data_IF_967768211785
#
_entry.id   IF_967768211785
#
_cell.length_a   1.000
_cell.length_b   1.000
_cell.length_c   1.000
_cell.angle_alpha   90.00
_cell.angle_beta   90.00
_cell.angle_gamma   90.00
#
_symmetry.space_group_name_H-M   'P 1'
#
loop_
_entity.id
_entity.type
_entity.pdbx_description
1 polymer ?
#
# COMPACT_ATOMS: atom_id res chain seq x y z
N UNK A 1 -15.70 39.52 -26.17
CA UNK A 1 -14.88 38.68 -26.51
C UNK A 1 -15.38 37.22 -26.43
N UNK A 2 -15.86 36.37 -27.25
CA UNK A 2 -16.85 35.31 -27.32
C UNK A 2 -15.78 34.40 -26.28
N UNK A 3 -16.00 33.96 -24.87
CA UNK A 3 -15.43 32.77 -24.14
C UNK A 3 -15.95 31.35 -25.01
N UNK A 4 -14.08 31.01 -25.25
CA UNK A 4 -14.05 29.53 -26.13
C UNK A 4 -14.43 28.77 -25.10
N UNK A 5 -15.72 28.46 -24.68
CA UNK A 5 -15.57 26.88 -23.75
C UNK A 5 -15.22 26.51 -24.61
N UNK A 6 -14.30 25.94 -24.48
CA UNK A 6 -13.67 24.29 -25.26
C UNK A 6 -14.22 22.99 -24.26
N UNK A 7 -15.30 23.04 -24.98
CA UNK A 7 -16.17 21.19 -24.46
C UNK A 7 -15.49 20.32 -24.02
N UNK A 8 -14.49 20.32 -22.88
CA UNK A 8 -13.94 19.05 -22.99
C UNK A 8 -14.55 17.57 -22.74
N UNK A 9 -15.54 17.55 -24.46
CA UNK A 9 -16.03 16.28 -24.70
C UNK A 9 -14.97 14.76 -24.50
N UNK A 10 -14.63 14.40 -23.65
CA UNK A 10 -13.89 13.11 -23.32
C UNK A 10 -15.15 11.99 -23.38
N UNK A 11 -15.39 11.79 -24.93
CA UNK A 11 -15.96 10.97 -24.84
C UNK A 11 -15.50 9.33 -25.30
N UNK A 12 -15.36 8.57 -23.97
CA UNK A 12 -14.98 7.62 -23.87
C UNK A 12 -15.78 6.66 -22.14
N UNK A 13 -15.82 5.43 -22.65
CA UNK A 13 -15.73 3.89 -21.40
C UNK A 13 -14.61 4.75 -19.83
N UNK A 14 -15.37 4.97 -18.79
CA UNK A 14 -14.20 4.80 -17.57
C UNK A 14 -14.90 3.68 -16.58
N UNK A 15 -14.01 3.53 -15.83
CA UNK A 15 -14.09 2.24 -15.03
C UNK A 15 -13.28 3.14 -13.37
N UNK A 16 -14.28 3.33 -12.37
CA UNK A 16 -13.70 3.57 -11.22
C UNK A 16 -12.91 2.54 -10.00
N UNK A 17 -12.20 2.44 -9.51
CA UNK A 17 -11.69 1.31 -8.90
C UNK A 17 -11.18 1.78 -7.72
N UNK A 18 -11.21 1.28 -6.22
CA UNK A 18 -11.43 1.57 -4.97
C UNK A 18 -9.59 0.95 -4.58
N UNK A 19 -8.45 0.95 -4.53
CA UNK A 19 -7.34 0.63 -3.90
C UNK A 19 -7.49 -0.08 -2.71
N UNK A 20 -8.28 0.70 -1.98
CA UNK A 20 -8.24 0.45 -0.07
C UNK A 20 -9.44 -0.70 0.06
N UNK A 21 -10.22 -0.95 -0.94
CA UNK A 21 -11.47 -1.47 -0.72
C UNK A 21 -11.33 -3.22 -1.08
N UNK A 22 -10.03 -3.93 -0.42
CA UNK A 22 -9.69 -5.48 -0.11
C UNK A 22 -9.99 -5.83 1.06
N UNK A 23 -10.58 -4.70 2.38
CA UNK A 23 -10.99 -5.60 3.76
C UNK A 23 -9.84 -5.78 4.25
N UNK A 24 -8.57 -5.41 4.00
CA UNK A 24 -7.07 -5.98 4.56
C UNK A 24 -6.65 -4.73 5.37
N UNK A 25 -7.50 -3.58 5.53
CA UNK A 25 -6.88 -2.63 6.24
C UNK A 25 -6.31 -3.11 7.56
N UNK A 26 -5.01 -2.60 8.06
CA UNK A 26 -5.10 -2.70 9.86
C UNK A 26 -6.19 -1.43 10.26
N UNK A 27 -5.90 -0.15 9.69
CA UNK A 27 -6.92 1.07 10.15
C UNK A 27 -7.50 1.51 9.16
N UNK A 28 -8.47 1.01 8.62
CA UNK A 28 -9.37 1.46 7.72
C UNK A 28 -9.53 2.96 7.70
N UNK A 29 -9.48 3.54 6.64
CA UNK A 29 -10.09 5.21 7.15
C UNK A 29 -11.80 5.45 7.75
N UNK A 30 -11.55 6.29 8.55
CA UNK A 30 -12.65 6.78 9.71
C UNK A 30 -13.59 7.63 9.23
N UNK A 31 -14.64 8.07 8.75
CA UNK A 31 -15.29 9.11 8.69
C UNK A 31 -15.05 9.90 10.08
N UNK A 32 -14.42 11.56 9.88
CA UNK A 32 -14.36 12.02 10.82
C UNK A 32 -14.41 13.53 10.41
N UNK A 33 -14.66 14.47 11.49
CA UNK A 33 -14.15 15.74 11.39
C UNK A 33 -13.27 16.23 11.46
N UNK A 34 -12.27 17.35 10.76
CA UNK A 34 -11.32 18.05 10.84
C UNK A 34 -11.59 19.60 10.90
N UNK A 35 -11.10 19.52 12.35
CA UNK A 35 -11.44 20.54 13.10
C UNK A 35 -9.84 21.97 12.43
N UNK A 36 -10.36 22.96 12.97
CA UNK A 36 -9.07 24.16 12.31
C UNK A 36 -8.61 23.84 14.23
N UNK A 37 -7.35 23.39 14.25
CA UNK A 37 -6.25 24.26 15.26
C UNK A 37 -5.74 25.08 15.06
N UNK A 38 -5.53 26.35 15.55
CA UNK A 38 -5.34 27.27 15.96
C UNK A 38 -3.71 27.24 16.12
N UNK A 39 -3.45 26.35 16.99
CA UNK A 39 -1.99 26.35 17.25
C UNK A 39 -1.37 25.12 16.49
N UNK A 40 -1.65 24.64 15.59
CA UNK A 40 -0.83 23.73 14.82
C UNK A 40 -1.52 24.27 13.33
N UNK A 41 -2.56 23.92 12.76
CA UNK A 41 -2.84 24.31 11.56
C UNK A 41 -3.08 25.84 10.89
N UNK A 42 -2.98 26.20 9.50
CA UNK A 42 -3.31 27.04 9.50
C UNK A 42 -4.54 26.99 8.15
N UNK A 43 -4.96 27.84 7.73
CA UNK A 43 -5.84 28.08 6.70
C UNK A 43 -5.58 28.20 5.29
N UNK A 44 -5.43 27.75 4.49
CA UNK A 44 -5.44 27.64 2.94
C UNK A 44 -6.18 27.41 2.23
N UNK A 45 -7.51 29.04 1.82
CA UNK A 45 -8.46 28.12 1.63
C UNK A 45 -9.30 27.22 1.10
N UNK A 46 -9.50 25.95 0.74
CA UNK A 46 -10.27 24.84 1.08
C UNK A 46 -9.62 23.92 1.81
N UNK A 47 -8.12 24.19 2.20
CA UNK A 47 -7.14 23.01 2.86
C UNK A 47 -6.99 23.51 4.11
N UNK A 48 -6.47 22.59 5.45
CA UNK A 48 -5.46 22.94 6.21
C UNK A 48 -3.90 22.55 6.18
N UNK A 49 -2.87 23.66 6.35
CA UNK A 49 -1.92 23.18 6.16
C UNK A 49 -1.16 23.29 7.86
N UNK A 50 -0.40 22.40 7.72
CA UNK A 50 0.55 22.76 8.74
C UNK A 50 1.34 24.12 9.02
N UNK A 51 1.73 24.40 10.47
CA UNK A 51 2.73 25.47 10.47
C UNK A 51 3.74 25.27 10.98
N UNK A 52 4.72 25.94 10.02
CA UNK A 52 6.41 25.80 10.33
C UNK A 52 6.73 25.19 11.72
N UNK A 53 6.11 26.17 12.54
CA UNK A 53 6.92 25.96 13.96
C UNK A 53 5.86 24.88 14.91
N UNK A 54 5.09 23.91 14.30
CA UNK A 54 4.16 23.06 14.93
C UNK A 54 5.17 21.86 15.63
N UNK A 55 5.07 21.84 17.61
CA UNK A 55 5.49 21.28 17.85
C UNK A 55 5.11 20.04 18.21
N UNK A 56 3.76 19.88 17.26
CA UNK A 56 2.90 18.17 17.63
C UNK A 56 2.64 17.93 16.32
N UNK A 57 2.23 17.13 15.50
CA UNK A 57 1.54 16.75 14.11
C UNK A 57 0.16 16.72 14.77
N UNK A 58 -0.41 16.85 13.96
CA UNK A 58 -2.34 16.31 13.80
C UNK A 58 -1.76 15.00 12.83
N UNK A 59 -3.30 14.06 13.50
CA UNK A 59 -3.64 12.66 13.06
C UNK A 59 -3.32 12.29 11.43
N UNK A 60 -2.44 11.44 11.37
CA UNK A 60 -2.34 10.88 10.18
C UNK A 60 -3.37 10.71 9.57
N UNK A 61 -4.08 11.07 8.07
CA UNK A 61 -5.03 11.17 7.46
C UNK A 61 -4.65 10.16 5.94
N UNK A 62 -5.35 8.89 5.80
CA UNK A 62 -4.52 8.38 4.87
C UNK A 62 -6.11 8.76 3.71
N UNK A 63 -5.60 8.84 2.44
CA UNK A 63 -7.16 8.94 1.39
C UNK A 63 -7.31 7.63 1.35
N UNK A 64 -8.73 7.21 0.31
CA UNK A 64 -8.78 5.99 -0.08
C UNK A 64 -8.50 6.58 -1.65
N UNK A 65 -7.56 5.65 -1.55
CA UNK A 65 -6.77 5.65 -3.74
C UNK A 65 -8.06 5.22 -4.44
N UNK A 66 -8.20 6.05 -5.69
CA UNK A 66 -9.47 5.47 -6.52
C UNK A 66 -8.14 5.83 -7.71
N UNK A 67 -8.58 5.10 -8.65
CA UNK A 67 -8.59 5.01 -9.93
C UNK A 67 -9.60 4.91 -11.23
N UNK A 68 -9.08 5.94 -11.58
CA UNK A 68 -10.36 6.39 -12.49
C UNK A 68 -9.12 5.85 -14.25
N UNK A 69 -9.98 4.79 -14.79
CA UNK A 69 -9.28 3.87 -16.04
C UNK A 69 -10.36 4.62 -17.06
N UNK A 70 -9.08 5.54 -17.93
CA UNK A 70 -9.63 6.32 -19.40
C UNK A 70 -10.02 4.56 -20.63
N UNK A 71 -10.84 5.13 -21.08
CA UNK A 71 -11.26 3.88 -22.22
C UNK A 71 -10.30 4.36 -23.33
N UNK A 72 -10.12 3.39 -24.36
CA UNK A 72 -9.11 3.94 -25.78
C UNK A 72 -10.06 5.27 -26.17
N UNK A 73 -8.60 6.49 -26.04
CA UNK A 73 -9.75 7.31 -27.54
C UNK A 73 -8.32 8.66 -27.82
N UNK A 74 -8.21 9.01 -29.34
CA UNK A 74 -8.23 9.36 -30.04
C UNK A 74 -7.54 10.95 -29.66
N UNK A 75 -8.08 11.43 -28.83
CA UNK A 75 -7.90 13.14 -28.33
C UNK A 75 -7.18 13.09 -27.64
N UNK A 76 -6.15 11.95 -26.85
CA UNK A 76 -5.54 12.15 -25.75
C UNK A 76 -4.08 12.52 -26.75
N UNK A 77 -3.25 13.52 -26.04
CA UNK A 77 -1.85 14.14 -27.26
C UNK A 77 -0.67 13.00 -27.10
N UNK A 78 0.16 13.40 -27.93
CA UNK A 78 1.17 12.40 -28.33
C UNK A 78 2.48 12.45 -27.64
N UNK A 79 2.57 13.18 -26.49
CA UNK A 79 3.42 13.86 -25.77
C UNK A 79 3.51 13.90 -24.28
N UNK A 80 3.93 12.82 -23.92
CA UNK A 80 3.94 12.93 -22.05
C UNK A 80 3.33 14.38 -21.06
N UNK A 81 4.49 15.39 -21.76
CA UNK A 81 4.16 16.27 -20.77
C UNK A 81 3.07 16.88 -20.99
N UNK A 82 2.23 16.97 -21.80
CA UNK A 82 1.35 17.30 -22.49
C UNK A 82 0.00 16.63 -22.08
N UNK A 83 0.50 15.49 -21.93
CA UNK A 83 -0.66 14.50 -21.31
C UNK A 83 -1.33 14.53 -20.26
N UNK A 84 -0.14 15.21 -19.08
CA UNK A 84 0.01 15.23 -18.13
C UNK A 84 -0.71 16.95 -17.63
N UNK A 85 -0.48 17.62 -18.27
CA UNK A 85 -0.99 18.96 -18.87
C UNK A 85 -3.07 19.04 -18.62
N UNK A 86 -3.59 18.04 -19.54
CA UNK A 86 -4.65 17.23 -19.70
C UNK A 86 -5.04 16.69 -18.74
N UNK A 87 -4.54 15.74 -18.16
CA UNK A 87 -4.74 15.07 -16.73
C UNK A 87 -5.00 16.16 -15.25
N UNK A 88 -4.22 17.60 -15.82
CA UNK A 88 -4.52 18.46 -14.25
C UNK A 88 -5.72 19.31 -14.86
N UNK A 89 -5.54 19.80 -16.13
CA UNK A 89 -6.86 20.71 -16.55
C UNK A 89 -8.14 19.21 -16.17
N UNK A 90 -8.18 17.93 -16.80
CA UNK A 90 -9.15 17.20 -16.68
C UNK A 90 -9.74 17.13 -14.72
N UNK A 91 -8.87 17.38 -13.79
CA UNK A 91 -9.06 17.37 -12.29
C UNK A 91 -9.69 18.96 -11.70
N UNK A 92 -8.91 19.71 -12.45
CA UNK A 92 -9.61 21.08 -12.11
C UNK A 92 -10.96 21.66 -13.00
N UNK A 93 -11.21 20.78 -13.90
CA UNK A 93 -12.74 21.11 -14.59
C UNK A 93 -13.98 19.65 -13.60
N UNK A 94 -13.55 18.95 -12.96
CA UNK A 94 -13.82 17.47 -12.10
C UNK A 94 -14.29 18.47 -10.24
N UNK A 95 -13.00 19.29 -10.19
CA UNK A 95 -13.28 20.10 -9.06
C UNK A 95 -13.94 21.15 -9.09
N UNK A 96 -13.74 21.61 -9.90
CA UNK A 96 -15.03 22.79 -10.42
C UNK A 96 -16.57 22.43 -10.38
N UNK A 97 -16.83 21.30 -11.24
CA UNK A 97 -18.09 20.23 -11.28
C UNK A 97 -18.41 20.03 -10.01
N UNK A 98 -17.89 19.43 -8.93
CA UNK A 98 -18.02 18.57 -7.71
C UNK A 98 -18.34 20.16 -6.50
N UNK A 99 -17.87 21.16 -6.49
CA UNK A 99 -17.96 22.43 -6.16
C UNK A 99 -19.53 23.10 -6.57
N UNK A 100 -19.38 23.35 -7.56
CA UNK A 100 -20.81 24.36 -8.14
C UNK A 100 -21.97 23.04 -8.05
N UNK A 101 -22.18 21.95 -8.30
CA UNK A 101 -23.21 21.35 -9.03
C UNK A 101 -23.55 20.14 -7.32
N UNK A 102 -22.93 19.70 -6.81
CA UNK A 102 -23.01 19.27 -5.44
C UNK A 102 -22.42 19.91 -4.35
N UNK A 103 -21.82 21.36 -4.23
CA UNK A 103 -20.58 21.81 -3.12
C UNK A 103 -20.07 20.70 -2.30
N UNK A 104 -19.23 20.01 -3.42
CA UNK A 104 -18.18 19.14 -2.38
C UNK A 104 -16.43 19.65 -2.36
N UNK A 105 -16.11 19.78 -1.40
CA UNK A 105 -14.82 20.57 -1.22
C UNK A 105 -13.96 19.19 -2.00
N UNK A 106 -13.14 20.12 -2.88
CA UNK A 106 -11.56 19.09 -3.41
C UNK A 106 -10.26 20.19 -3.52
N UNK A 107 -9.57 19.19 -3.82
CA UNK A 107 -8.06 19.80 -3.89
C UNK A 107 -7.74 19.36 -4.70
N UNK A 108 -6.87 19.93 -5.89
CA UNK A 108 -6.73 19.84 -6.88
C UNK A 108 -4.82 19.66 -6.74
N UNK A 109 -4.00 18.57 -7.69
CA UNK A 109 -2.32 18.80 -7.76
C UNK A 109 -2.71 18.39 -9.03
N UNK A 110 -1.03 18.41 -9.24
CA UNK A 110 -0.32 18.13 -10.99
C UNK A 110 -0.84 16.68 -11.11
N UNK A 111 -0.78 15.69 -9.82
CA UNK A 111 -0.79 13.97 -10.35
C UNK A 111 -2.58 13.67 -9.69
N UNK A 112 -2.86 14.16 -8.89
CA UNK A 112 -4.60 14.22 -8.79
C UNK A 112 -5.14 14.92 -7.92
N UNK A 113 -6.42 14.30 -7.29
CA UNK A 113 -7.62 15.68 -7.03
C UNK A 113 -7.85 14.39 -5.91
N UNK A 114 -7.74 15.31 -4.81
CA UNK A 114 -8.14 14.70 -3.58
C UNK A 114 -9.72 15.17 -3.07
N UNK A 115 -10.98 14.94 -3.00
CA UNK A 115 -11.99 14.80 -2.85
C UNK A 115 -12.51 14.70 -1.18
N UNK A 116 -12.74 15.61 -0.46
CA UNK A 116 -13.59 15.31 0.86
C UNK A 116 -14.80 15.01 0.82
N UNK A 117 -15.64 14.05 1.07
CA UNK A 117 -16.63 13.55 0.93
C UNK A 117 -17.13 12.86 2.13
N UNK A 118 -18.21 12.84 3.00
CA UNK A 118 -18.76 12.46 4.19
C UNK A 118 -17.83 12.07 5.37
N UNK A 119 -17.07 13.20 5.50
CA UNK A 119 -15.51 12.80 6.53
C UNK A 119 -14.77 11.81 6.06
N UNK A 120 -14.17 11.51 4.83
CA UNK A 120 -13.27 10.59 4.08
C UNK A 120 -12.88 11.82 3.20
N UNK A 121 -11.66 11.22 2.53
CA UNK A 121 -10.90 11.69 1.69
C UNK A 121 -10.57 10.77 0.68
N UNK A 122 -10.86 10.70 -0.39
CA UNK A 122 -10.91 10.08 -1.90
C UNK A 122 -9.74 10.66 -2.89
N UNK A 123 -8.78 9.87 -2.69
CA UNK A 123 -7.75 10.31 -3.71
C UNK A 123 -7.37 10.06 -5.19
N UNK A 124 -8.57 10.76 -6.37
CA UNK A 124 -8.70 9.82 -7.65
C UNK A 124 -7.26 10.23 -8.26
N UNK A 125 -6.97 9.35 -9.30
CA UNK A 125 -5.48 9.39 -9.71
C UNK A 125 -6.23 8.70 -11.11
N UNK A 126 -6.14 9.76 -12.45
CA UNK A 126 -6.45 9.22 -13.99
C UNK A 126 -5.63 8.83 -14.51
N UNK A 127 -6.05 7.11 -14.88
CA UNK A 127 -4.92 6.35 -15.64
C UNK A 127 -5.61 6.25 -17.34
N UNK A 128 -4.54 6.68 -17.77
CA UNK A 128 -4.60 7.16 -19.41
C UNK A 128 -3.91 6.00 -20.00
N UNK A 129 -4.25 4.83 -20.76
CA UNK A 129 -3.41 3.56 -20.94
C UNK A 129 -2.11 3.85 -22.11
N UNK A 130 -2.76 5.12 -22.81
CA UNK A 130 -1.82 6.06 -24.08
C UNK A 130 -0.33 6.14 -23.09
N UNK A 131 -0.51 6.88 -22.05
CA UNK A 131 0.56 7.28 -21.01
C UNK A 131 1.39 5.89 -21.08
N UNK A 132 1.40 4.98 -20.55
CA UNK A 132 2.03 3.39 -20.44
C UNK A 132 2.63 3.89 -21.79
N UNK A 133 2.03 3.63 -22.74
CA UNK A 133 2.88 3.31 -24.54
C UNK A 133 3.97 4.41 -24.72
N UNK A 134 3.13 5.77 -24.40
CA UNK A 134 4.27 6.97 -24.82
C UNK A 134 5.50 6.92 -23.65
N UNK A 135 5.48 6.44 -22.64
CA UNK A 135 6.66 6.42 -21.88
C UNK A 135 7.22 4.88 -21.66
N UNK A 136 7.16 4.11 -22.57
CA UNK A 136 7.79 2.65 -23.07
C UNK A 136 8.44 3.31 -24.41
N UNK A 137 7.90 4.34 -25.02
CA UNK A 137 8.88 4.47 -26.24
C UNK A 137 10.20 5.58 -25.71
N UNK A 138 11.31 4.99 -27.00
CA UNK A 138 12.50 5.53 -27.12
C UNK A 138 13.09 5.57 -28.21
N UNK A 139 13.56 6.35 -28.78
CA UNK A 139 13.93 6.81 -30.20
C UNK A 139 15.42 7.26 -30.20
N UNK A 140 15.98 6.41 -30.92
CA UNK A 140 17.36 5.88 -30.52
C UNK A 140 18.05 6.81 -31.55
N UNK A 141 19.30 7.45 -31.24
CA UNK A 141 19.70 8.37 -32.59
C UNK A 141 20.20 8.84 -34.10
N UNK A 142 19.34 7.33 -34.39
CA UNK A 142 19.41 6.59 -36.02
C UNK A 142 17.75 7.52 -36.36
N UNK A 143 16.90 7.69 -35.42
CA UNK A 143 15.28 7.74 -35.19
C UNK A 143 14.41 6.65 -35.69
N UNK A 144 15.14 5.63 -34.97
CA UNK A 144 14.46 3.97 -35.02
C UNK A 144 13.46 4.51 -33.30
N UNK A 145 12.52 3.75 -33.42
CA UNK A 145 11.20 3.98 -32.43
C UNK A 145 11.46 2.37 -32.27
N UNK A 146 11.55 2.27 -30.67
CA UNK A 146 11.69 1.26 -29.68
C UNK A 146 10.74 1.03 -28.76
N UNK A 147 10.28 0.10 -27.93
CA UNK A 147 9.25 0.00 -27.31
C UNK A 147 9.82 -0.85 -25.79
N UNK A 148 10.64 -0.01 -25.07
CA UNK A 148 11.01 -0.78 -23.72
C UNK A 148 10.60 -0.25 -22.24
N UNK A 149 10.41 -1.32 -21.55
CA UNK A 149 10.27 -0.79 -19.94
C UNK A 149 11.15 0.02 -19.34
N UNK A 150 10.40 1.43 -18.97
CA UNK A 150 11.72 1.79 -17.80
C UNK A 150 10.74 1.68 -16.09
N UNK A 151 11.76 2.43 -15.59
CA UNK A 151 11.12 2.42 -13.87
C UNK A 151 10.01 3.20 -13.83
N UNK A 152 9.98 4.36 -14.43
CA UNK A 152 8.91 5.25 -14.05
C UNK A 152 7.06 4.21 -15.46
N UNK A 153 7.29 3.87 -16.12
CA UNK A 153 6.41 2.90 -16.80
C UNK A 153 5.60 1.63 -15.97
N UNK A 154 6.91 1.02 -16.05
CA UNK A 154 7.08 -0.23 -14.57
C UNK A 154 5.77 -0.16 -13.71
N UNK A 155 6.15 1.22 -12.96
CA UNK A 155 5.77 1.51 -11.66
C UNK A 155 4.49 2.44 -12.08
N UNK A 156 3.93 3.16 -13.16
CA UNK A 156 2.53 3.42 -13.93
C UNK A 156 1.64 1.68 -13.89
N UNK A 157 2.37 1.15 -14.50
CA UNK A 157 1.44 -0.22 -15.06
C UNK A 157 1.19 -0.97 -13.77
N UNK A 158 2.29 -1.11 -12.56
CA UNK A 158 1.93 -1.88 -11.38
C UNK A 158 1.19 -0.96 -10.67
N UNK A 159 1.13 -0.22 -9.97
CA UNK A 159 -0.09 1.13 -9.46
C UNK A 159 -0.85 0.77 -9.75
N UNK A 160 -1.41 1.62 -11.33
CA UNK A 160 -2.03 2.12 -11.66
C UNK A 160 -3.19 1.16 -12.59
N UNK A 161 -2.51 -0.03 -13.10
CA UNK A 161 -3.26 -1.25 -14.09
C UNK A 161 -3.24 -2.62 -13.47
N UNK A 162 -2.22 -2.87 -12.81
CA UNK A 162 -1.85 -4.26 -11.53
C UNK A 162 -2.66 -4.27 -10.56
N UNK A 163 -1.98 -3.79 -10.16
CA UNK A 163 -2.75 -3.14 -8.74
C UNK A 163 -4.37 -3.13 -8.15
N UNK A 164 -5.10 -2.42 -9.46
CA UNK A 164 -6.39 -2.66 -9.00
C UNK A 164 -7.26 -3.56 -9.43
N UNK A 165 -6.70 -4.46 -9.82
CA UNK A 165 -6.89 -5.92 -10.73
C UNK A 165 -6.91 -6.81 -9.45
N UNK A 166 -5.78 -6.69 -8.88
CA UNK A 166 -5.08 -7.50 -7.43
C UNK A 166 -6.42 -7.30 -6.57
N UNK A 167 -6.51 -5.73 -6.19
CA UNK A 167 -7.26 -5.50 -5.02
C UNK A 167 -8.59 -6.12 -5.32
N UNK A 168 -9.31 -6.05 -6.61
CA UNK A 168 -10.60 -6.39 -6.80
C UNK A 168 -10.47 -7.95 -6.68
N UNK A 169 -9.84 -8.33 -7.09
CA UNK A 169 -9.45 -10.20 -6.97
C UNK A 169 -9.47 -10.32 -5.56
N UNK A 170 -8.63 -9.79 -4.56
CA UNK A 170 -8.50 -9.64 -2.75
C UNK A 170 -9.81 -9.64 -2.11
N UNK A 171 -10.55 -8.71 -2.86
CA UNK A 171 -12.02 -8.44 -2.50
C UNK A 171 -12.75 -9.34 -2.53
N UNK A 172 -12.58 -10.37 -3.91
CA UNK A 172 -13.64 -11.71 -4.02
C UNK A 172 -13.13 -12.75 -3.21
N UNK A 173 -11.65 -13.07 -3.00
CA UNK A 173 -11.33 -13.94 -1.54
C UNK A 173 -12.14 -13.20 -0.36
N UNK A 174 -11.70 -12.16 -0.10
CA UNK A 174 -12.91 -12.11 1.45
C UNK A 174 -14.17 -12.06 1.09
N UNK A 175 -14.98 -11.97 0.04
CA UNK A 175 -16.64 -12.22 0.08
C UNK A 175 -16.91 -13.51 0.14
N UNK A 176 -15.92 -14.41 -0.18
CA UNK A 176 -16.03 -16.18 -0.13
C UNK A 176 -15.56 -16.53 0.94
N UNK A 177 -14.35 -16.06 1.88
CA UNK A 177 -13.83 -16.21 3.08
C UNK A 177 -14.07 -15.09 4.43
N UNK A 178 -14.92 -14.52 4.76
CA UNK A 178 -14.57 -13.14 5.43
C UNK A 178 -13.47 -13.38 6.77
N UNK A 179 -13.27 -14.41 7.19
CA UNK A 179 -12.21 -13.96 8.05
C UNK A 179 -10.69 -14.14 7.24
N UNK A 180 -10.57 -13.76 5.45
CA UNK A 180 -9.47 -13.18 5.37
C UNK A 180 -9.06 -11.82 5.72
N UNK A 181 -9.54 -10.95 5.38
CA UNK A 181 -9.34 -9.68 5.77
C UNK A 181 -8.72 -9.14 7.10
N UNK A 182 -9.38 -9.50 8.19
CA UNK A 182 -9.45 -9.45 9.17
C UNK A 182 -7.72 -9.86 9.72
N UNK A 183 -7.44 -11.76 8.83
CA UNK A 183 -6.34 -12.20 8.86
C UNK A 183 -5.27 -11.51 8.46
N UNK A 184 -5.06 -10.75 7.18
CA UNK A 184 -4.45 -9.96 6.54
C UNK A 184 -3.76 -8.93 7.67
N UNK A 185 -4.91 -8.08 8.39
CA UNK A 185 -5.20 -7.20 9.30
C UNK A 185 -3.74 -7.60 10.22
N UNK A 186 -3.86 -8.54 11.01
CA UNK A 186 -3.46 -9.54 12.44
C UNK A 186 -1.88 -9.73 11.83
N UNK A 187 -1.71 -10.34 10.35
CA UNK A 187 -0.86 -10.29 9.92
C UNK A 187 0.52 -9.05 9.64
N UNK A 188 -0.06 -8.13 9.22
CA UNK A 188 0.34 -7.05 8.75
C UNK A 188 0.63 -5.99 10.32
N UNK A 189 -0.29 -6.31 11.28
CA UNK A 189 -0.23 -5.63 12.71
C UNK A 189 1.44 -6.57 13.34
N UNK A 190 1.08 -7.67 13.46
CA UNK A 190 2.34 -8.64 13.79
C UNK A 190 3.55 -8.24 13.16
N UNK A 191 3.45 -8.16 11.88
CA UNK A 191 5.09 -7.83 10.87
C UNK A 191 5.35 -6.42 11.47
N UNK A 192 4.41 -5.40 11.62
CA UNK A 192 5.09 -4.44 11.45
C UNK A 192 5.13 -3.89 13.29
N UNK A 193 4.45 -4.72 14.01
CA UNK A 193 5.25 -5.02 15.58
C UNK A 193 6.40 -5.12 15.67
N UNK A 194 7.03 -6.46 14.41
CA UNK A 194 7.93 -6.98 14.48
C UNK A 194 9.53 -5.98 13.91
N UNK A 195 9.19 -4.37 13.55
CA UNK A 195 10.10 -3.98 12.74
C UNK A 195 10.57 -4.18 11.67
N UNK A 196 9.16 -4.90 10.79
CA UNK A 196 9.32 -5.13 9.52
C UNK A 196 8.25 -4.29 8.58
N UNK A 197 8.74 -3.08 8.06
CA UNK A 197 8.01 -1.80 7.50
C UNK A 197 7.28 -2.59 6.34
N UNK A 198 6.70 -1.86 5.33
CA UNK A 198 6.29 -1.59 4.04
C UNK A 198 6.98 -1.40 3.28
N UNK A 199 8.48 -0.82 3.22
CA UNK A 199 9.47 -0.84 2.38
C UNK A 199 10.17 -2.39 2.09
N UNK A 200 10.36 -3.11 3.50
CA UNK A 200 10.89 -4.58 3.48
C UNK A 200 9.78 -5.53 2.60
N UNK A 201 8.58 -4.95 2.96
CA UNK A 201 7.59 -6.12 2.80
C UNK A 201 6.39 -5.11 2.94
N UNK A 202 6.04 -5.07 0.83
CA UNK A 202 4.89 -4.44 1.13
C UNK A 202 3.46 -5.07 1.42
N UNK A 203 2.29 -4.47 1.49
CA UNK A 203 0.95 -4.32 2.08
C UNK A 203 0.49 -5.78 1.14
N UNK A 204 0.68 -5.46 0.55
CA UNK A 204 -0.05 -6.26 -1.24
C UNK A 204 0.63 -7.42 -1.48
N UNK A 205 1.89 -7.39 -0.72
CA UNK A 205 2.71 -9.15 -0.53
C UNK A 205 2.22 -9.44 0.16
N UNK A 206 2.07 -9.22 1.54
CA UNK A 206 1.15 -9.71 2.83
C UNK A 206 -0.14 -10.27 2.18
N UNK A 207 -0.57 -9.58 1.72
CA UNK A 207 -2.06 -9.87 1.25
C UNK A 207 -1.58 -10.43 0.26
N UNK A 208 -1.39 -10.90 -1.26
CA UNK A 208 -0.89 -12.09 -1.54
C UNK A 208 -0.65 -13.22 -1.21
N UNK A 209 0.44 -12.95 -0.39
CA UNK A 209 1.01 -14.50 0.60
C UNK A 209 0.26 -15.38 1.42
N UNK A 210 -1.18 -14.05 2.30
CA UNK A 210 -1.88 -14.80 2.72
C UNK A 210 -3.27 -15.38 2.17
N UNK A 211 -3.10 -14.88 0.82
CA UNK A 211 -3.95 -15.26 -0.39
C UNK A 211 -3.61 -16.89 -0.73
N UNK A 212 -2.66 -16.69 -0.68
CA UNK A 212 -1.99 -18.14 -1.41
C UNK A 212 -2.18 -19.35 -0.79
N UNK A 213 -2.34 -18.95 0.83
CA UNK A 213 -2.74 -20.05 2.14
C UNK A 213 -4.51 -20.26 1.99
N UNK A 214 -5.23 -19.43 1.81
CA UNK A 214 -6.39 -19.50 1.23
C UNK A 214 -6.63 -20.25 -0.21
N UNK A 215 -6.08 -19.94 -1.15
CA UNK A 215 -6.27 -20.65 -2.91
C UNK A 215 -5.60 -21.88 -2.65
N UNK A 216 -4.37 -22.51 -1.97
CA UNK A 216 -3.80 -23.18 -2.25
C UNK A 216 -3.87 -24.69 -0.76
N UNK A 217 -4.95 -24.87 -0.63
CA UNK A 217 -5.70 -25.35 0.51
C UNK A 217 -5.22 -26.71 1.30
N UNK A 218 -4.40 -27.94 0.47
CA UNK A 218 -3.82 -29.43 1.20
C UNK A 218 -2.99 -28.34 1.64
N UNK A 219 -2.55 -29.13 3.48
CA UNK A 219 -3.20 -30.19 3.75
C UNK A 219 -4.56 -29.55 4.83
N UNK A 220 -4.48 -28.15 5.35
CA UNK A 220 -5.65 -27.75 6.03
C UNK A 220 -6.71 -27.16 4.97
N UNK A 221 -8.23 -27.60 5.69
CA UNK A 221 -9.21 -26.37 5.22
C UNK A 221 -9.22 -25.56 5.17
N UNK A 222 -9.22 -24.57 4.57
CA UNK A 222 -9.21 -22.87 4.69
C UNK A 222 -10.04 -22.13 5.90
N UNK A 223 -9.34 -21.42 6.55
CA UNK A 223 -9.76 -21.09 8.13
C UNK A 223 -10.49 -20.15 7.81
N UNK A 224 -11.87 -20.61 8.87
CA UNK A 224 -12.74 -19.73 8.75
C UNK A 224 -12.89 -18.65 10.30
N UNK A 225 -11.40 -18.54 10.96
CA UNK A 225 -11.34 -17.49 11.99
C UNK A 225 -10.18 -17.14 11.44
N UNK A 226 -9.87 -15.26 11.84
CA UNK A 226 -8.79 -14.86 11.59
C UNK A 226 -7.36 -15.22 12.37
N UNK A 227 -7.78 -15.58 13.62
CA UNK A 227 -6.61 -16.35 14.50
C UNK A 227 -6.01 -17.53 14.26
N UNK A 228 -6.80 -18.34 13.44
CA UNK A 228 -6.51 -19.70 13.07
C UNK A 228 -5.63 -19.36 11.20
N UNK A 229 -6.11 -18.72 10.85
CA UNK A 229 -5.49 -18.15 9.68
C UNK A 229 -3.94 -17.71 9.64
N UNK A 230 -4.23 -16.61 11.06
CA UNK A 230 -2.56 -16.23 11.10
C UNK A 230 -1.96 -17.24 11.70
N UNK A 231 -1.96 -18.44 12.61
CA UNK A 231 -1.37 -19.51 13.16
C UNK A 231 -0.81 -20.34 11.78
N UNK A 232 -2.02 -20.37 10.56
CA UNK A 232 -1.16 -21.09 9.28
C UNK A 232 -0.44 -20.06 8.95
N UNK A 233 -0.79 -18.96 8.44
CA UNK A 233 0.21 -17.85 7.99
C UNK A 233 1.62 -18.35 8.27
N UNK A 234 1.68 -18.28 9.90
CA UNK A 234 2.91 -18.19 10.28
C UNK A 234 3.91 -19.94 10.32
N UNK A 235 2.84 -20.69 10.06
CA UNK A 235 3.44 -22.20 9.73
C UNK A 235 3.81 -22.23 8.15
N UNK A 236 2.99 -21.80 7.73
CA UNK A 236 3.84 -21.39 6.35
C UNK A 236 5.08 -20.89 6.05
N UNK A 237 5.28 -19.63 6.76
CA UNK A 237 6.99 -18.88 7.10
C UNK A 237 7.51 -19.83 7.19
N UNK A 238 7.68 -20.54 8.11
CA UNK A 238 8.35 -21.50 8.35
C UNK A 238 8.59 -22.93 7.44
N UNK A 239 7.45 -23.53 7.18
CA UNK A 239 7.96 -24.67 6.25
C UNK A 239 8.23 -24.38 4.93
N UNK A 240 7.63 -23.16 3.88
CA UNK A 240 7.69 -22.91 2.96
C UNK A 240 9.52 -22.11 2.50
N UNK A 241 10.32 -23.14 1.26
CA UNK A 241 11.08 -23.25 0.74
C UNK A 241 11.23 -22.30 -0.28
N UNK A 242 10.74 -20.98 -0.11
CA UNK A 242 11.40 -19.83 -1.47
C UNK A 242 12.35 -20.15 -1.95
N UNK A 243 13.73 -20.99 -1.37
CA UNK A 243 14.50 -21.15 -2.76
C UNK A 243 14.36 -21.80 -3.94
N UNK A 244 13.41 -23.19 -3.74
CA UNK A 244 12.71 -23.84 -4.43
C UNK A 244 11.64 -23.84 -4.95
N UNK A 245 10.51 -23.19 -4.27
CA UNK A 245 9.53 -23.29 -4.69
C UNK A 245 8.83 -21.28 -4.84
N UNK A 246 8.39 -21.22 -5.99
CA UNK A 246 7.67 -19.53 -6.26
C UNK A 246 6.20 -19.80 -5.13
N UNK A 247 5.93 -18.82 -4.53
CA UNK A 247 4.24 -18.74 -3.91
C UNK A 247 3.88 -18.64 -5.04
N UNK A 248 2.56 -18.94 -5.03
CA UNK A 248 1.58 -18.92 -6.39
C UNK A 248 0.43 -18.50 -5.93
N UNK A 249 -0.34 -17.41 -6.23
CA UNK A 249 -1.91 -17.24 -6.14
C UNK A 249 -2.78 -17.16 -7.35
N UNK A 250 -3.12 -18.35 -7.43
CA UNK A 250 -3.99 -18.87 -8.35
C UNK A 250 -5.55 -18.07 -8.76
N UNK A 251 -5.48 -16.79 -8.82
CA UNK A 251 -6.89 -15.98 -8.69
C UNK A 251 -7.73 -17.25 -9.48
N UNK A 252 -8.93 -17.10 -9.58
CA UNK A 252 -10.16 -17.91 -10.05
C UNK A 252 -9.83 -19.05 -10.77
N UNK A 253 -8.49 -19.56 -10.80
CA UNK A 253 -8.15 -21.14 -11.33
C UNK A 253 -7.33 -20.33 -12.88
N UNK A 254 -7.34 -19.14 -12.92
CA UNK A 254 -7.17 -18.55 -14.23
C UNK A 254 -5.50 -18.64 -14.90
N UNK A 255 -4.80 -19.59 -14.36
CA UNK A 255 -3.38 -20.51 -14.25
C UNK A 255 -3.74 -21.73 -14.13
N UNK A 256 -3.79 -22.63 -15.70
CA UNK A 256 -3.81 -24.01 -15.65
C UNK A 256 -2.85 -25.02 -15.04
N UNK A 257 -3.14 -25.89 -14.77
CA UNK A 257 -2.50 -27.18 -14.23
C UNK A 257 -1.13 -27.56 -14.96
N UNK A 258 -0.85 -27.62 -16.39
CA UNK A 258 -0.36 -27.18 -17.00
C UNK A 258 0.69 -25.93 -17.40
N UNK A 259 0.34 -25.10 -16.83
CA UNK A 259 1.15 -24.22 -16.43
C UNK A 259 1.86 -23.38 -15.34
N UNK A 260 0.80 -24.24 -14.48
CA UNK A 260 1.82 -24.69 -13.32
C UNK A 260 2.89 -25.38 -12.96
N UNK A 261 2.80 -26.10 -13.83
CA UNK A 261 4.21 -27.23 -13.92
C UNK A 261 4.82 -26.70 -14.84
N UNK A 262 5.02 -26.16 -15.53
CA UNK A 262 5.66 -25.15 -16.48
C UNK A 262 6.58 -24.35 -15.89
N UNK A 263 5.74 -23.40 -14.99
CA UNK A 263 6.06 -22.50 -14.19
C UNK A 263 7.53 -22.48 -13.31
N UNK A 264 6.62 -23.68 -12.03
CA UNK A 264 7.46 -24.33 -11.62
C UNK A 264 8.99 -25.27 -11.99
N UNK A 265 8.79 -25.30 -13.32
CA UNK A 265 10.17 -26.41 -14.09
C UNK A 265 10.92 -25.01 -14.51
N UNK A 266 10.54 -23.77 -15.18
CA UNK A 266 11.15 -22.37 -15.42
C UNK A 266 11.76 -21.70 -14.26
N UNK A 267 10.89 -21.60 -12.95
CA UNK A 267 11.66 -21.34 -11.93
C UNK A 267 13.28 -22.10 -11.27
N UNK A 268 12.67 -23.63 -11.13
CA UNK A 268 13.69 -24.29 -10.84
C UNK A 268 14.95 -24.21 -11.84
N UNK A 269 14.80 -24.56 -13.01
CA UNK A 269 16.09 -24.02 -13.90
C UNK A 269 16.50 -22.72 -13.56
N UNK A 270 16.08 -21.47 -14.01
CA UNK A 270 16.67 -20.23 -13.84
C UNK A 270 16.58 -19.49 -12.55
N UNK A 271 16.45 -20.44 -11.36
CA UNK A 271 15.98 -19.72 -10.53
C UNK A 271 16.86 -18.40 -9.67
N UNK A 272 18.26 -17.91 -10.36
CA UNK A 272 19.21 -17.17 -10.32
C UNK A 272 18.80 -15.74 -11.50
N UNK A 273 17.81 -16.21 -12.20
CA UNK A 273 17.16 -14.27 -13.10
C UNK A 273 15.86 -13.96 -11.77
N UNK A 274 14.94 -15.05 -10.81
CA UNK A 274 13.84 -14.59 -10.29
C UNK A 274 14.29 -13.88 -8.94
N UNK A 275 13.53 -13.11 -8.30
CA UNK A 275 13.62 -12.41 -6.73
C UNK A 275 13.61 -13.29 -6.23
N UNK A 276 14.35 -13.07 -4.83
CA UNK A 276 14.26 -13.70 -3.45
C UNK A 276 12.98 -14.46 -3.36
N UNK A 277 12.06 -13.48 -3.24
CA UNK A 277 10.79 -13.51 -3.07
C UNK A 277 9.83 -13.88 -4.19
N UNK A 278 9.80 -15.18 -4.92
CA UNK A 278 8.91 -14.79 -6.52
C UNK A 278 7.65 -15.41 -6.06
N UNK A 279 6.31 -14.60 -6.37
CA UNK A 279 5.13 -14.31 -6.53
C UNK A 279 4.47 -14.23 -8.07
N UNK A 280 3.62 -15.50 -8.17
CA UNK A 280 2.93 -15.66 -9.26
C UNK A 280 1.92 -15.36 -9.28
N UNK A 281 0.94 -14.24 -10.03
CA UNK A 281 0.13 -13.96 -10.49
C UNK A 281 -0.45 -13.84 -12.05
N UNK A 282 -2.15 -14.07 -12.16
CA UNK A 282 -2.14 -14.18 -12.83
C UNK A 282 -2.48 -12.29 -14.17
N UNK A 283 -2.30 -11.13 -12.94
CA UNK A 283 -2.46 -9.97 -13.83
C UNK A 283 -1.04 -9.60 -14.38
N UNK A 284 -0.24 -10.29 -13.71
CA UNK A 284 1.40 -9.75 -13.87
C UNK A 284 2.14 -10.10 -14.97
N UNK A 285 1.50 -11.14 -15.82
CA UNK A 285 2.25 -11.75 -16.89
C UNK A 285 3.41 -12.76 -16.00
N UNK A 286 3.39 -12.92 -15.25
CA UNK A 286 3.85 -14.06 -14.40
C UNK A 286 5.53 -13.27 -13.79
N UNK A 287 5.32 -11.84 -13.94
CA UNK A 287 6.67 -11.73 -13.57
C UNK A 287 7.18 -11.01 -12.45
N UNK A 288 6.43 -11.61 -11.27
CA UNK A 288 6.38 -11.03 -9.85
C UNK A 288 6.53 -9.54 -9.48
N UNK A 289 5.78 -8.50 -10.15
CA UNK A 289 6.18 -7.03 -10.01
C UNK A 289 6.15 -6.82 -8.98
N UNK A 290 5.26 -6.94 -7.63
CA UNK A 290 5.68 -6.82 -6.17
C UNK A 290 6.39 -7.16 -5.26
N UNK A 291 7.41 -8.23 -5.82
CA UNK A 291 8.29 -8.88 -5.32
C UNK A 291 10.06 -8.98 -6.01
N UNK A 292 9.97 -8.01 -7.15
CA UNK A 292 11.64 -7.98 -7.80
C UNK A 292 12.40 -6.90 -7.26
N UNK A 293 11.94 -6.29 -6.06
CA UNK A 293 13.25 -5.36 -4.85
C UNK A 293 13.52 -6.07 -3.36
N UNK A 294 12.16 -6.62 -3.36
CA UNK A 294 11.58 -6.70 -1.65
C UNK A 294 11.00 -8.02 -1.84
N UNK A 295 11.14 -8.92 -0.43
CA UNK A 295 11.71 -9.20 0.54
C UNK A 295 13.27 -8.82 -0.10
N UNK A 296 14.32 -8.84 0.94
CA UNK A 296 15.76 -9.20 0.52
C UNK A 296 15.65 -10.25 1.41
N UNK A 297 16.85 -11.49 0.92
CA UNK A 297 17.36 -12.72 1.83
C UNK A 297 17.34 -12.09 3.49
N UNK A 298 18.05 -11.18 3.80
CA UNK A 298 18.04 -11.49 5.39
C UNK A 298 16.68 -10.75 5.87
N UNK A 299 15.91 -10.28 4.67
CA UNK A 299 14.63 -9.65 5.81
C UNK A 299 13.60 -11.53 5.66
N UNK A 300 13.62 -12.49 4.66
CA UNK A 300 12.95 -13.50 4.75
C UNK A 300 13.91 -14.50 5.55
N UNK A 301 15.13 -14.64 6.02
CA UNK A 301 15.57 -15.27 7.17
C UNK A 301 14.94 -14.72 8.49
N UNK A 302 14.65 -13.34 8.68
CA UNK A 302 14.27 -13.24 9.94
C UNK A 302 12.30 -13.33 10.07
N UNK A 303 12.04 -13.24 8.84
CA UNK A 303 10.72 -13.32 9.23
C UNK A 303 10.06 -14.93 9.54
N UNK A 304 11.24 -15.84 8.87
CA UNK A 304 11.18 -17.14 9.31
C UNK A 304 11.75 -17.86 10.97
N UNK A 305 12.65 -16.89 11.52
CA UNK A 305 13.13 -16.84 12.78
C UNK A 305 12.24 -16.40 13.78
N UNK A 306 11.31 -15.12 13.25
CA UNK A 306 10.36 -14.65 14.04
C UNK A 306 9.16 -15.44 14.19
N UNK A 307 8.53 -16.04 12.91
CA UNK A 307 7.31 -16.85 12.68
C UNK A 307 7.59 -18.12 13.30
N UNK A 308 8.86 -18.91 13.72
CA UNK A 308 9.15 -19.88 14.24
C UNK A 308 9.15 -19.84 16.13
N UNK A 309 9.42 -18.08 16.63
CA UNK A 309 9.55 -18.06 18.14
C UNK A 309 7.74 -18.01 17.97
N UNK A 310 7.67 -16.68 17.62
CA UNK A 310 5.89 -16.47 17.89
C UNK A 310 4.94 -18.03 17.85
N UNK A 311 5.37 -18.93 17.03
CA UNK A 311 4.99 -20.36 16.86
C UNK A 311 4.65 -21.20 17.80
N UNK A 312 6.50 -21.39 18.04
CA UNK A 312 6.73 -22.08 19.64
C UNK A 312 5.87 -21.27 20.59
N UNK A 313 5.74 -20.30 21.02
CA UNK A 313 5.45 -19.59 22.56
C UNK A 313 3.85 -19.86 22.27
N UNK A 314 3.04 -19.73 21.45
CA UNK A 314 1.84 -19.69 21.02
C UNK A 314 1.66 -21.39 21.08
N UNK A 315 2.34 -22.28 20.12
CA UNK A 315 1.88 -23.63 20.84
C UNK A 315 2.41 -24.27 22.19
N UNK A 316 3.05 -23.54 22.62
CA UNK A 316 4.00 -24.33 24.14
C UNK A 316 2.81 -23.57 25.52
N UNK A 317 2.09 -22.59 25.03
CA UNK A 317 1.45 -21.87 25.93
C UNK A 317 -0.53 -22.72 25.73
N UNK A 318 -0.65 -22.87 24.55
CA UNK A 318 -1.88 -23.79 23.92
C UNK A 318 -1.88 -25.21 24.68
N UNK A 319 -0.73 -26.06 24.68
CA UNK A 319 -0.34 -27.00 24.93
C UNK A 319 -0.43 -26.82 26.85
N UNK A 320 0.38 -26.45 27.41
CA UNK A 320 -0.16 -26.15 28.97
C UNK A 320 -1.16 -25.73 29.51
N UNK A 321 -1.78 -25.22 28.71
CA UNK A 321 -3.22 -23.72 28.58
C UNK A 321 -2.83 -22.95 29.40
N UNK A 322 -1.87 -22.00 29.56
CA UNK A 322 -1.30 -20.91 30.12
C UNK A 322 -1.98 -19.85 29.47
N UNK A 323 -2.63 -19.01 30.84
CA UNK A 323 -2.78 -17.82 30.29
C UNK A 323 -1.70 -16.32 29.69
N UNK A 324 -1.95 -15.66 28.57
CA UNK A 324 -1.00 -15.31 28.27
C UNK A 324 -1.59 -13.52 27.66
N UNK A 325 -1.50 -12.52 27.40
CA UNK A 325 -1.73 -11.66 26.84
C UNK A 325 -1.42 -11.47 25.38
N UNK A 326 -2.40 -11.38 24.13
CA UNK A 326 -2.12 -11.39 23.26
C UNK A 326 -1.66 -10.29 23.12
N UNK A 327 -1.08 -9.30 23.76
CA UNK A 327 0.04 -8.34 23.05
C UNK A 327 0.94 -8.48 23.36
N UNK A 328 1.70 -9.54 24.06
CA UNK A 328 2.59 -10.38 24.15
C UNK A 328 3.67 -10.78 22.70
N UNK A 329 2.85 -11.26 21.92
CA UNK A 329 2.94 -11.46 20.30
C UNK A 329 3.49 -10.17 19.60
N UNK A 330 3.20 -8.90 19.93
CA UNK A 330 3.19 -8.21 19.25
C UNK A 330 4.49 -6.81 19.66
N UNK A 331 5.09 -7.61 20.67
CA UNK A 331 6.21 -7.06 21.52
C UNK A 331 7.12 -6.74 20.34
N UNK A 332 7.91 -6.08 19.63
CA UNK A 332 9.08 -5.92 18.95
C UNK A 332 10.19 -6.82 19.45
N UNK A 333 10.53 -7.77 18.41
CA UNK A 333 12.30 -7.90 18.76
C UNK A 333 13.67 -7.18 18.19
N UNK A 334 14.35 -6.81 19.49
CA UNK A 334 14.87 -5.98 18.76
C UNK A 334 16.19 -6.48 18.90
N UNK A 335 16.87 -7.52 19.05
CA UNK A 335 17.98 -8.43 18.86
C UNK A 335 17.99 -8.41 17.17
N UNK A 336 19.37 -8.28 17.20
CA UNK A 336 19.93 -8.38 15.54
C UNK A 336 19.78 -6.77 14.82
N UNK A 337 19.71 -5.48 15.27
CA UNK A 337 20.04 -4.50 15.00
C UNK A 337 21.33 -3.81 15.60
N UNK A 338 22.52 -3.59 15.25
CA UNK A 338 23.28 -2.59 15.04
C UNK A 338 23.13 -1.52 16.49
N UNK A 339 21.74 -0.21 15.06
CA UNK A 339 21.56 0.55 16.05
C UNK A 339 20.17 0.93 16.31
N UNK A 340 19.41 1.38 17.30
CA UNK A 340 18.60 1.73 16.91
C UNK A 340 18.42 3.25 17.60
N UNK A 341 17.27 3.54 16.68
CA UNK A 341 17.22 5.31 16.70
C UNK A 341 15.47 5.71 17.56
N UNK A 342 15.61 6.45 18.45
CA UNK A 342 14.29 6.57 19.30
C UNK A 342 13.57 7.30 18.67
N UNK A 343 12.76 8.08 18.52
CA UNK A 343 11.63 8.94 17.59
C UNK A 343 10.96 9.68 19.14
N UNK A 344 10.73 11.14 18.76
CA UNK A 344 9.72 11.57 19.85
C UNK A 344 8.58 11.24 19.47
N UNK A 345 7.49 11.32 20.46
CA UNK A 345 5.79 11.03 20.47
C UNK A 345 5.35 11.99 19.58
N UNK A 346 5.62 13.52 19.85
CA UNK A 346 5.09 14.33 19.55
C UNK A 346 4.87 14.83 17.84
N UNK A 347 6.25 13.92 17.47
CA UNK A 347 6.12 14.35 15.57
C UNK A 347 5.62 12.27 15.39
N UNK A 348 5.06 11.73 15.57
CA UNK A 348 4.89 10.58 15.71
C UNK A 348 3.18 10.88 15.11
N UNK A 349 2.36 11.24 13.91
CA UNK A 349 1.11 11.27 13.74
C UNK A 349 0.37 9.60 13.78
N UNK A 350 1.13 8.69 13.59
CA UNK A 350 0.24 7.82 13.71
C UNK A 350 0.64 7.03 15.45
N UNK A 351 0.70 7.85 16.40
CA UNK A 351 1.40 7.05 17.91
C UNK A 351 -0.50 6.48 18.23
N UNK A 352 -1.35 7.42 18.05
CA UNK A 352 -3.04 6.48 18.32
C UNK A 352 -2.97 5.23 18.10
N UNK A 353 -2.05 4.60 17.14
CA UNK A 353 -2.18 2.96 16.55
C UNK A 353 -1.40 2.02 17.40
N UNK A 354 -0.56 2.92 18.46
CA UNK A 354 -0.06 2.13 19.17
C UNK A 354 -0.41 1.21 20.25
N UNK A 355 0.22 -0.15 20.35
CA UNK A 355 -0.72 -1.55 21.13
C UNK A 355 -0.31 -1.09 22.48
N UNK A 356 1.02 -0.11 22.75
CA UNK A 356 1.67 -0.07 24.30
C UNK A 356 1.56 1.72 24.27
N UNK A 357 0.46 2.31 24.65
CA UNK A 357 0.20 4.01 24.64
C UNK A 357 0.22 3.90 26.27
N UNK A 358 1.25 4.68 26.98
CA UNK A 358 1.06 4.84 27.70
C UNK A 358 -0.31 5.84 28.67
N UNK A 359 -0.79 5.33 29.71
CA UNK A 359 -2.05 6.38 30.16
C UNK A 359 -2.27 7.37 30.00
N UNK A 360 -1.24 8.46 30.07
CA UNK A 360 -0.63 9.85 30.20
C UNK A 360 -0.67 10.14 29.02
N UNK A 361 -0.70 9.51 27.67
CA UNK A 361 -1.11 10.14 26.58
C UNK A 361 -2.75 10.50 25.87
N UNK A 362 -3.09 11.93 25.90
CA UNK A 362 -4.47 12.17 25.17
C UNK A 362 -4.49 11.08 24.18
N UNK A 363 -5.97 10.07 24.31
CA UNK A 363 -6.28 9.44 23.54
C UNK A 363 -6.77 10.65 21.92
N UNK A 364 -6.05 10.29 20.85
CA UNK A 364 -6.39 11.72 19.65
C UNK A 364 -7.88 11.15 19.49
N UNK A 365 -9.06 11.58 19.83
CA UNK A 365 -10.46 11.57 20.20
C UNK A 365 -10.85 11.74 18.83
N UNK A 366 -11.67 11.04 18.07
CA UNK A 366 -11.87 10.95 16.65
C UNK A 366 -13.91 11.32 16.94
N UNK A 367 -13.78 12.79 16.56
CA UNK A 367 -15.31 12.88 16.16
C UNK A 367 -15.78 12.66 15.22
N UNK A 368 -17.06 12.10 15.37
CA UNK A 368 -17.97 11.82 14.12
C UNK A 368 -18.45 12.79 13.41
N UNK A 369 -17.84 12.48 12.58
CA UNK A 369 -18.37 13.37 11.04
C UNK A 369 -19.41 14.00 10.72
N UNK A 370 -19.59 15.30 11.30
CA UNK A 370 -20.79 16.32 10.77
C UNK A 370 -20.41 17.23 9.73
N UNK A 371 -21.70 17.26 8.68
CA UNK A 371 -21.73 18.17 8.09
C UNK A 371 -22.08 19.45 8.07
N UNK A 372 -20.40 20.07 8.27
CA UNK A 372 -20.83 21.18 8.42
C UNK A 372 -19.92 22.29 7.10
N UNK A 373 -20.90 23.34 7.23
CA UNK A 373 -20.07 24.66 6.00
C UNK A 373 -18.58 24.62 6.60
N UNK A 374 -18.21 24.58 7.69
CA UNK A 374 -16.96 24.85 7.72
C UNK A 374 -15.46 23.93 7.82
N UNK A 375 -16.06 22.27 6.96
CA UNK A 375 -15.20 21.50 6.88
C UNK A 375 -14.24 21.97 5.72
N UNK A 376 -13.01 21.41 6.36
CA UNK A 376 -11.87 21.82 5.08
C UNK A 376 -11.55 20.34 4.97
N UNK A 377 -10.47 20.56 3.73
CA UNK A 377 -9.35 19.31 3.45
C UNK A 377 -8.06 19.14 4.91
N UNK A 378 -8.50 18.26 5.13
CA UNK A 378 -7.31 18.08 6.00
C UNK A 378 -5.63 18.04 5.74
N UNK A 379 -4.73 17.89 6.61
CA UNK A 379 -3.75 17.39 6.23
C UNK A 379 -3.61 15.68 5.77
N UNK A 380 -3.26 15.98 4.28
CA UNK A 380 -3.55 14.37 3.90
C UNK A 380 -2.36 13.67 3.65
N UNK A 381 -1.86 12.62 4.23
CA UNK A 381 -0.60 11.44 3.57
C UNK A 381 0.48 12.43 4.42
N UNK A 382 0.71 12.81 5.05
CA UNK A 382 1.87 13.39 5.79
C UNK A 382 2.15 12.62 7.30
N UNK A 383 3.27 11.95 6.98
CA UNK A 383 3.69 10.84 8.03
C UNK A 383 5.38 11.52 7.74
N UNK A 384 6.00 12.21 8.59
CA UNK A 384 7.20 12.48 8.32
C UNK A 384 8.16 11.76 9.10
N UNK A 385 8.06 10.80 9.60
CA UNK A 385 8.83 9.39 10.01
C UNK A 385 8.79 8.72 8.36
N UNK A 386 7.59 8.46 7.86
CA UNK A 386 8.22 7.96 7.09
C UNK A 386 8.81 8.26 5.39
N UNK A 387 8.62 9.65 5.90
CA UNK A 387 9.43 10.27 4.73
C UNK A 387 10.65 10.68 5.05
N UNK A 388 11.02 10.88 6.38
CA UNK A 388 12.64 10.54 6.89
C UNK A 388 12.84 9.65 6.20
N UNK A 389 12.56 8.51 6.66
CA UNK A 389 13.13 6.59 6.33
C UNK A 389 13.31 6.70 5.35
N UNK A 390 12.24 6.98 4.17
CA UNK A 390 12.59 6.95 2.97
C UNK A 390 14.04 7.84 2.24
N UNK A 391 14.17 8.84 3.00
CA UNK A 391 15.27 9.81 2.31
C UNK A 391 16.40 8.99 2.78
N UNK A 392 16.60 9.28 4.38
CA UNK A 392 17.87 7.98 4.81
C UNK A 392 18.10 6.51 4.48
N UNK A 393 16.72 6.00 3.78
CA UNK A 393 17.08 4.87 2.78
C UNK A 393 18.06 5.10 1.50
N UNK A 394 17.46 5.65 0.84
CA UNK A 394 18.54 6.86 -0.36
C UNK A 394 19.60 7.09 0.24
N UNK A 395 19.94 7.76 0.90
CA UNK A 395 21.18 8.51 1.41
C UNK A 395 22.21 7.20 2.34
N UNK A 396 21.65 6.23 3.07
CA UNK A 396 22.09 5.20 3.01
C UNK A 396 22.53 3.94 2.46
N UNK A 397 21.85 3.62 1.07
CA UNK A 397 22.20 2.87 -0.08
C UNK A 397 23.11 3.42 -0.58
N UNK A 398 23.94 4.73 -0.58
CA UNK A 398 25.05 5.63 -0.91
C UNK A 398 25.92 5.35 0.01
N UNK A 399 25.98 4.95 1.38
CA UNK A 399 26.90 4.42 2.35
C UNK A 399 27.15 3.52 2.77
N UNK A 400 25.81 2.24 2.31
CA UNK A 400 25.91 0.78 2.37
C UNK A 400 26.95 0.37 1.61
N UNK A 401 27.40 0.80 0.46
CA UNK A 401 28.51 0.05 -0.50
C UNK A 401 29.22 -0.09 0.59
N UNK A 402 29.93 0.38 1.71
CA UNK A 402 30.93 0.21 2.52
C UNK A 402 30.79 -0.60 3.54
N UNK A 403 29.57 -0.79 4.35
CA UNK A 403 29.49 -1.35 5.85
C UNK A 403 28.33 -2.05 5.43
N UNK A 404 28.30 -3.61 6.04
CA UNK A 404 26.69 -4.10 5.99
C UNK A 404 25.58 -3.77 7.20
N UNK A 405 24.86 -2.89 7.67
CA UNK A 405 24.27 -2.05 8.47
C UNK A 405 22.65 -2.76 8.41
N UNK A 406 22.11 -3.10 9.59
CA UNK A 406 20.84 -2.95 9.55
C UNK A 406 20.09 -1.62 10.78
N UNK A 407 19.47 -0.90 10.11
CA UNK A 407 19.34 0.26 10.92
C UNK A 407 17.60 -0.26 11.25
N UNK A 408 17.42 0.08 12.44
CA UNK A 408 15.65 0.41 12.96
C UNK A 408 15.35 1.16 13.65
N UNK A 409 14.04 1.85 13.79
CA UNK A 409 13.73 2.87 13.94
C UNK A 409 12.61 2.95 14.85
N UNK A 410 13.18 3.05 16.17
CA UNK A 410 11.58 2.83 17.15
C UNK A 410 11.10 4.88 17.38
N UNK A 411 10.29 4.14 16.65
CA UNK A 411 9.12 5.40 16.84
C UNK A 411 8.04 4.31 17.87
N UNK A 412 7.89 4.70 18.98
CA UNK A 412 6.51 3.82 19.84
C UNK A 412 5.80 2.91 19.31
N UNK A 413 5.43 1.90 18.95
CA UNK A 413 4.98 0.78 17.86
C UNK A 413 3.65 0.84 18.43
#
# INVERSE_FOLDING_TARGET
MPKRQNKFKLLGSYTLVFINFSYTEVFPPIPTTYREDDNLLLRDGNKLTLKPDAKMLPRHVLPIECVIQMGKSSGWPDDVSTLQCMKCEFYIRLSELLESEHNIISSVTLDYLDVFYEGLVFRFRLFVPKELVLLKKMVDSEGVTSYKDNEESLKLERDMDILPKVTSALSGIHQTYPSFGPSCALIKRWLRSQMIDSHHVPDVVINLWNASVYLNGPPYRVAQLPQAAFLRFLKYLMDFDWKVNPVIVNFNNDISRTELSDIEAQFQQNRSSYPNLCMIIPYDQKKSIFTKLHPSKHILKRLRLLANETYRFLSNTFLKWDDFLVKDIFVPNLQGYDVLIYLKDSINPTLYQSLFLNDRLDRQYIERYDKSNSNKVPVIDFNPIDKYLKELRVILIIVLFELNYILSFIGNI
#
